data_IF_695776727986
#
_entry.id   IF_695776727986
#
_cell.length_a   1.000
_cell.length_b   1.000
_cell.length_c   1.000
_cell.angle_alpha   90.00
_cell.angle_beta   90.00
_cell.angle_gamma   90.00
#
_symmetry.space_group_name_H-M   'P 1'
#
loop_
_entity.id
_entity.type
_entity.pdbx_description
1 polymer ?
#
# COMPACT_ATOMS: atom_id res chain seq x y z
N UNK A 1 1.86 6.68 -22.83
CA UNK A 1 3.12 7.17 -23.67
C UNK A 1 3.97 6.34 -24.28
N UNK A 2 4.48 4.90 -23.45
CA UNK A 2 5.16 3.83 -24.03
C UNK A 2 4.74 3.35 -25.04
N UNK A 3 3.65 2.52 -24.54
CA UNK A 3 2.40 1.87 -25.85
C UNK A 3 2.21 3.01 -27.15
N UNK A 4 2.14 4.34 -27.04
CA UNK A 4 1.89 5.10 -28.28
C UNK A 4 3.33 5.20 -29.36
N UNK A 5 4.21 5.00 -28.94
CA UNK A 5 5.70 5.04 -29.31
C UNK A 5 5.52 3.24 -29.82
N UNK A 6 5.29 2.51 -29.52
CA UNK A 6 5.39 1.18 -29.88
C UNK A 6 4.11 0.76 -31.10
N UNK A 7 3.14 1.94 -31.21
CA UNK A 7 2.71 1.66 -32.46
C UNK A 7 3.05 2.21 -33.73
N UNK A 8 2.84 1.36 -35.04
CA UNK A 8 2.99 1.79 -36.20
C UNK A 8 2.82 3.27 -36.48
N UNK A 9 3.76 3.69 -37.12
CA UNK A 9 3.88 5.55 -37.32
C UNK A 9 2.04 5.65 -37.64
N UNK A 10 1.74 4.94 -38.75
CA UNK A 10 0.43 5.29 -39.20
C UNK A 10 -0.62 4.95 -38.44
N UNK A 11 -0.51 4.36 -37.24
CA UNK A 11 -1.54 4.33 -36.27
C UNK A 11 -1.50 5.02 -34.83
N UNK A 12 -0.37 6.21 -34.72
CA UNK A 12 -0.06 6.66 -33.50
C UNK A 12 -1.02 7.62 -33.59
N UNK A 13 -1.31 8.25 -34.52
CA UNK A 13 -2.29 9.11 -34.18
C UNK A 13 -3.82 8.89 -33.90
N UNK A 14 -4.51 7.86 -34.61
CA UNK A 14 -5.59 7.33 -34.53
C UNK A 14 -5.92 6.77 -32.71
N UNK A 15 -5.03 6.19 -32.49
CA UNK A 15 -4.47 5.40 -31.13
C UNK A 15 -4.56 6.80 -29.83
N UNK A 16 -3.76 7.56 -30.26
CA UNK A 16 -3.43 9.18 -29.42
C UNK A 16 -5.08 9.91 -29.18
N UNK A 17 -5.62 10.34 -30.53
CA UNK A 17 -6.90 10.76 -30.39
C UNK A 17 -8.32 9.48 -29.73
N UNK A 18 -8.02 8.34 -29.73
CA UNK A 18 -8.63 7.43 -28.90
C UNK A 18 -8.69 7.64 -27.25
N UNK A 19 -7.29 7.62 -26.94
CA UNK A 19 -6.55 7.43 -25.32
C UNK A 19 -7.80 9.34 -24.86
N UNK A 20 -7.31 10.37 -26.19
CA UNK A 20 -7.96 11.80 -25.80
C UNK A 20 -9.44 11.98 -25.51
N UNK A 21 -10.26 11.43 -26.49
CA UNK A 21 -11.30 10.61 -26.95
C UNK A 21 -12.20 10.35 -24.81
N UNK A 22 -11.66 9.43 -25.21
CA UNK A 22 -11.95 8.95 -23.93
C UNK A 22 -11.66 9.29 -22.68
N UNK A 23 -10.22 9.89 -22.47
CA UNK A 23 -9.88 10.56 -21.00
C UNK A 23 -10.79 11.91 -21.07
N UNK A 24 -11.08 12.76 -22.39
CA UNK A 24 -11.81 13.88 -22.22
C UNK A 24 -13.29 13.37 -22.08
N UNK A 25 -14.30 12.31 -22.48
CA UNK A 25 -15.37 12.11 -22.33
C UNK A 25 -15.47 11.77 -20.75
N UNK A 26 -14.30 11.22 -20.45
CA UNK A 26 -14.35 10.72 -18.84
C UNK A 26 -14.14 11.98 -17.78
N UNK A 27 -13.34 13.26 -18.11
CA UNK A 27 -13.54 14.50 -17.73
C UNK A 27 -14.75 14.99 -17.76
N UNK A 28 -15.84 15.40 -18.88
CA UNK A 28 -17.10 15.95 -19.16
C UNK A 28 -17.69 14.88 -18.30
N UNK A 29 -17.72 14.40 -18.33
CA UNK A 29 -18.64 13.08 -17.35
C UNK A 29 -18.43 13.24 -16.24
N UNK A 30 -16.73 13.41 -15.43
CA UNK A 30 -17.05 13.39 -14.33
C UNK A 30 -16.79 15.29 -14.00
N UNK A 31 -16.89 16.10 -14.64
CA UNK A 31 -16.79 17.25 -14.79
C UNK A 31 -17.82 18.67 -13.73
N UNK A 32 -18.85 17.85 -13.92
CA UNK A 32 -20.14 18.62 -12.59
C UNK A 32 -19.73 18.36 -11.22
N UNK A 33 -19.48 17.24 -10.92
CA UNK A 33 -18.96 16.49 -9.23
C UNK A 33 -17.24 17.65 -9.39
N UNK A 34 -16.43 17.28 -10.23
CA UNK A 34 -15.34 18.18 -10.40
C UNK A 34 -15.08 19.49 -10.01
N UNK A 35 -16.37 19.69 -10.51
CA UNK A 35 -16.43 21.74 -10.30
C UNK A 35 -17.12 22.21 -9.39
N UNK A 36 -18.35 21.14 -8.81
CA UNK A 36 -19.14 21.39 -7.98
C UNK A 36 -18.31 21.10 -6.81
N UNK A 37 -16.79 20.07 -6.25
CA UNK A 37 -16.24 19.88 -5.17
C UNK A 37 -15.00 20.94 -5.02
N UNK A 38 -14.71 21.38 -6.54
CA UNK A 38 -13.35 22.33 -6.29
C UNK A 38 -14.02 23.69 -5.61
N UNK A 39 -15.70 24.15 -6.13
CA UNK A 39 -16.20 25.31 -5.83
C UNK A 39 -16.73 25.02 -4.02
N UNK A 40 -16.41 24.26 -3.51
CA UNK A 40 -17.07 23.78 -1.99
C UNK A 40 -15.55 24.02 -1.29
N UNK A 41 -14.40 23.51 -1.88
CA UNK A 41 -12.94 23.31 -1.32
C UNK A 41 -12.53 24.85 -0.54
N UNK A 42 -13.16 25.79 -1.36
CA UNK A 42 -12.84 27.57 -1.17
C UNK A 42 -13.15 27.71 0.16
N UNK A 43 -14.45 27.48 0.73
CA UNK A 43 -14.65 27.24 1.52
C UNK A 43 -15.02 26.14 2.75
N UNK A 44 -14.39 25.56 2.40
CA UNK A 44 -14.29 24.35 3.02
C UNK A 44 -13.37 24.22 4.41
N UNK A 45 -13.34 23.75 5.13
CA UNK A 45 -12.32 23.04 5.94
C UNK A 45 -12.16 21.43 6.07
N UNK A 46 -10.90 21.09 5.67
CA UNK A 46 -10.09 19.74 5.27
C UNK A 46 -9.09 19.64 6.47
N UNK A 47 -8.79 20.33 7.58
CA UNK A 47 -8.02 19.69 9.10
C UNK A 47 -6.79 19.48 8.19
N UNK A 48 -6.38 18.54 8.90
CA UNK A 48 -4.87 18.13 8.49
C UNK A 48 -4.41 17.98 7.39
N UNK A 49 -5.49 18.15 6.22
CA UNK A 49 -5.34 18.31 4.61
C UNK A 49 -4.81 19.45 3.93
N UNK A 50 -5.19 20.82 4.80
CA UNK A 50 -4.98 22.04 4.41
C UNK A 50 -3.50 22.04 3.93
N UNK A 51 -2.35 21.54 4.82
CA UNK A 51 -0.84 21.81 4.54
C UNK A 51 -0.37 21.01 3.64
N UNK A 52 1.05 21.24 2.90
CA UNK A 52 1.90 20.33 2.59
C UNK A 52 2.00 18.86 3.07
N UNK A 53 1.54 18.43 2.55
CA UNK A 53 1.85 16.96 3.89
C UNK A 53 3.07 16.39 2.74
N UNK A 54 4.54 16.82 2.80
CA UNK A 54 5.54 16.15 2.17
C UNK A 54 6.52 15.79 3.44
N UNK A 55 6.05 14.79 3.50
CA UNK A 55 7.12 13.61 4.90
C UNK A 55 7.67 12.57 4.49
N UNK A 56 9.00 12.21 4.60
CA UNK A 56 9.14 10.92 4.46
C UNK A 56 8.37 9.54 4.87
N UNK A 57 8.38 9.29 4.49
CA UNK A 57 8.16 7.41 4.75
C UNK A 57 8.69 6.91 6.25
N UNK A 58 7.72 6.85 7.69
CA UNK A 58 8.89 6.00 8.49
C UNK A 58 9.39 5.13 8.46
N UNK A 59 10.58 5.55 9.18
CA UNK A 59 12.52 4.33 8.82
C UNK A 59 11.07 2.86 8.80
N UNK A 60 10.32 2.69 10.18
CA UNK A 60 9.72 1.96 10.23
C UNK A 60 9.06 0.57 9.19
N UNK A 61 8.37 1.74 8.44
CA UNK A 61 7.47 1.20 7.35
C UNK A 61 8.50 0.76 6.22
N UNK A 62 9.62 0.90 6.13
CA UNK A 62 9.87 0.58 4.61
C UNK A 62 10.77 -1.18 4.96
N UNK A 63 10.90 -1.69 6.12
CA UNK A 63 11.02 -2.75 7.28
C UNK A 63 9.59 -3.91 6.82
N UNK A 64 8.53 -2.87 6.84
CA UNK A 64 7.32 -3.67 6.94
C UNK A 64 6.46 -3.74 5.96
N UNK A 65 7.04 -2.67 4.66
CA UNK A 65 6.96 -3.41 3.21
C UNK A 65 6.81 -4.16 2.91
N UNK A 66 7.80 -4.89 2.98
CA UNK A 66 8.95 -6.43 2.78
C UNK A 66 8.54 -7.37 3.62
N UNK A 67 8.52 -7.40 4.95
CA UNK A 67 7.95 -8.17 6.18
C UNK A 67 6.65 -7.36 6.83
N UNK A 68 5.67 -7.20 6.43
CA UNK A 68 4.50 -6.55 7.32
C UNK A 68 4.12 -6.60 8.95
N UNK A 69 4.43 -7.97 9.41
CA UNK A 69 4.41 -8.00 11.04
C UNK A 69 5.69 -8.23 11.29
N UNK A 70 6.82 -7.40 10.81
CA UNK A 70 8.48 -7.20 11.65
C UNK A 70 8.19 -7.25 13.21
N UNK A 71 7.40 -5.77 13.28
CA UNK A 71 7.11 -5.11 14.03
C UNK A 71 5.97 -5.14 14.79
N UNK A 72 4.99 -6.72 14.67
CA UNK A 72 4.37 -7.13 15.20
C UNK A 72 3.05 -6.78 15.03
N UNK A 73 2.25 -7.08 15.15
CA UNK A 73 1.01 -7.05 14.18
C UNK A 73 -0.01 -5.43 14.86
N UNK A 74 -1.30 -4.91 13.75
CA UNK A 74 -1.82 -3.94 13.75
C UNK A 74 -2.09 -4.07 15.49
N UNK A 75 -1.77 -2.37 15.98
CA UNK A 75 -1.82 -1.99 16.70
C UNK A 75 -1.31 -2.61 18.01
N UNK A 76 -0.04 -3.21 17.49
CA UNK A 76 1.32 -4.10 18.40
C UNK A 76 2.23 -2.71 18.46
N UNK A 77 2.34 -2.69 20.05
CA UNK A 77 3.99 -1.53 20.41
C UNK A 77 2.82 -0.58 20.42
N UNK A 78 3.78 0.72 21.06
CA UNK A 78 3.43 2.00 21.33
C UNK A 78 2.94 3.07 20.25
N UNK A 79 2.82 4.13 20.33
CA UNK A 79 2.35 5.25 19.62
C UNK A 79 3.42 5.34 18.49
N UNK A 80 4.64 5.26 18.34
CA UNK A 80 5.47 5.34 17.47
C UNK A 80 5.27 4.25 15.77
N UNK A 81 4.75 2.68 16.35
CA UNK A 81 4.33 1.50 15.62
C UNK A 81 3.16 2.16 15.00
N UNK A 82 1.96 2.47 16.19
CA UNK A 82 1.33 3.22 15.46
C UNK A 82 0.72 4.09 14.43
N UNK A 83 2.19 4.83 14.56
CA UNK A 83 2.52 5.89 13.71
C UNK A 83 3.22 5.37 11.95
N UNK A 84 3.79 3.89 12.06
CA UNK A 84 3.95 3.36 10.80
C UNK A 84 3.31 2.43 10.06
N UNK A 85 1.93 1.98 11.15
CA UNK A 85 1.35 1.58 9.80
C UNK A 85 0.01 2.40 10.17
N UNK A 86 -0.17 3.70 10.31
CA UNK A 86 -0.92 4.77 9.93
C UNK A 86 -0.28 4.94 8.48
N UNK A 87 1.38 5.23 8.42
CA UNK A 87 1.76 5.87 7.04
C UNK A 87 1.93 4.64 6.35
N UNK A 88 1.17 3.67 6.43
CA UNK A 88 1.16 2.39 5.51
C UNK A 88 0.36 2.62 4.52
N UNK A 89 0.04 2.98 2.85
CA UNK A 89 -0.68 2.31 2.26
C UNK A 89 -1.16 1.32 1.97
N UNK A 90 -0.45 -0.16 2.25
CA UNK A 90 0.20 -1.01 1.93
C UNK A 90 1.23 -1.58 2.07
N UNK A 91 1.55 -3.17 1.93
CA UNK A 91 2.94 -3.22 1.91
C UNK A 91 2.71 -4.67 1.11
N UNK A 92 3.85 -5.08 0.22
CA UNK A 92 4.00 -6.08 -0.91
C UNK A 92 4.11 -7.15 -0.27
N UNK A 93 5.13 -7.75 0.81
CA UNK A 93 5.90 -9.10 1.01
C UNK A 93 6.48 -9.48 0.58
N UNK A 94 7.71 -10.43 0.19
CA UNK A 94 8.48 -10.15 -0.50
C UNK A 94 8.65 -11.10 -1.96
N UNK A 95 7.45 -11.91 -2.08
CA UNK A 95 7.42 -12.40 -3.20
C UNK A 95 7.48 -11.88 -4.27
N UNK A 96 6.64 -10.51 -4.60
CA UNK A 96 6.12 -9.87 -5.79
C UNK A 96 7.43 -9.19 -6.09
N UNK A 97 8.21 -8.12 -5.38
CA UNK A 97 8.89 -7.45 -5.54
C UNK A 97 10.55 -8.42 -5.85
N UNK A 98 10.37 -9.91 -5.29
CA UNK A 98 11.57 -10.69 -5.52
C UNK A 98 11.33 -10.97 -7.04
N UNK A 99 9.89 -11.04 -7.75
CA UNK A 99 9.27 -11.85 -9.41
C UNK A 99 9.31 -10.77 -9.69
N UNK A 100 9.12 -9.13 -9.11
CA UNK A 100 9.38 -8.11 -10.45
C UNK A 100 10.97 -7.55 -10.69
N UNK A 101 11.54 -7.96 -9.67
CA UNK A 101 13.33 -7.99 -10.39
C UNK A 101 13.85 -9.25 -11.00
N UNK A 102 13.37 -10.28 -10.99
CA UNK A 102 13.32 -11.35 -11.90
C UNK A 102 13.09 -11.34 -13.36
N UNK A 103 11.85 -10.37 -12.99
CA UNK A 103 11.27 -10.31 -14.72
C UNK A 103 12.10 -9.30 -15.30
N UNK A 104 12.89 -8.39 -14.88
CA UNK A 104 13.43 -7.20 -15.54
C UNK A 104 14.93 -7.87 -16.65
N UNK A 105 15.07 -8.95 -16.61
CA UNK A 105 16.11 -9.54 -17.69
C UNK A 105 15.16 -10.34 -18.85
N UNK A 106 14.18 -10.52 -18.34
CA UNK A 106 13.25 -10.94 -19.69
C UNK A 106 13.03 -9.59 -20.95
N UNK A 107 13.38 -10.43 -22.04
CA UNK A 107 13.79 -9.85 -23.47
C UNK A 107 12.39 -9.22 -23.90
N UNK A 108 11.39 -9.69 -23.90
CA UNK A 108 9.74 -9.06 -24.25
C UNK A 108 9.32 -8.12 -23.59
N UNK A 109 9.11 -7.64 -24.26
CA UNK A 109 8.51 -5.88 -23.73
C UNK A 109 9.67 -5.43 -22.54
N UNK A 110 10.31 -5.14 -23.06
CA UNK A 110 11.52 -4.63 -21.85
C UNK A 110 11.29 -3.26 -21.41
N UNK A 111 11.16 -2.40 -22.63
CA UNK A 111 10.46 -1.03 -22.65
C UNK A 111 9.46 -0.55 -21.28
N UNK A 112 8.55 -1.51 -21.46
CA UNK A 112 7.29 -1.49 -20.65
C UNK A 112 8.01 -2.22 -19.02
N UNK A 113 8.67 -2.87 -18.95
CA UNK A 113 9.52 -3.36 -17.86
C UNK A 113 10.14 -2.26 -16.93
N UNK A 114 11.33 -1.77 -18.47
CA UNK A 114 11.64 -0.77 -17.48
C UNK A 114 11.28 0.60 -17.01
N UNK A 115 9.53 0.97 -17.51
CA UNK A 115 8.95 1.59 -17.40
C UNK A 115 8.38 1.39 -15.99
N UNK A 116 7.88 0.17 -15.78
CA UNK A 116 7.38 -0.27 -14.60
C UNK A 116 8.36 0.43 -13.58
N UNK A 117 9.41 -0.39 -13.71
CA UNK A 117 10.47 -0.16 -12.76
C UNK A 117 11.14 0.95 -11.87
N UNK A 118 11.13 1.92 -13.33
CA UNK A 118 11.25 3.47 -13.26
C UNK A 118 10.17 3.92 -12.33
N UNK A 119 8.62 3.50 -12.80
CA UNK A 119 7.87 3.78 -11.85
C UNK A 119 7.83 3.83 -10.93
N UNK A 120 8.04 2.32 -10.23
CA UNK A 120 7.94 2.56 -9.04
C UNK A 120 9.52 2.73 -8.17
N UNK A 121 10.74 2.77 -8.57
CA UNK A 121 11.78 3.83 -8.03
C UNK A 121 11.56 5.49 -7.99
N UNK A 122 10.83 5.54 -8.80
CA UNK A 122 10.42 7.50 -8.58
C UNK A 122 9.09 7.53 -7.15
N UNK A 123 7.66 6.43 -7.15
CA UNK A 123 7.52 6.62 -6.11
C UNK A 123 7.97 6.19 -4.70
N UNK A 124 9.30 5.39 -5.11
CA UNK A 124 10.14 5.16 -3.96
C UNK A 124 10.67 6.29 -3.20
N UNK A 125 10.97 7.25 -4.14
CA UNK A 125 12.25 7.80 -4.02
C UNK A 125 11.65 9.18 -3.45
N UNK A 126 9.84 9.58 -3.73
CA UNK A 126 9.25 10.46 -3.48
C UNK A 126 8.82 10.31 -1.92
N UNK A 127 8.53 8.84 -1.52
CA UNK A 127 8.13 8.46 -0.10
C UNK A 127 9.47 8.46 1.02
N UNK A 128 10.79 7.93 0.31
CA UNK A 128 11.94 8.38 0.89
C UNK A 128 12.57 10.19 1.13
N UNK A 129 11.73 10.72 0.54
CA UNK A 129 11.84 12.55 0.08
C UNK A 129 12.92 12.68 -0.46
N UNK A 130 13.32 12.01 -1.42
CA UNK A 130 14.81 12.50 -2.19
C UNK A 130 14.73 13.85 -2.71
N UNK A 131 14.98 14.62 -2.68
CA UNK A 131 15.03 16.04 -2.79
C UNK A 131 15.05 16.32 -4.39
N UNK A 132 15.43 15.71 -5.16
CA UNK A 132 15.46 15.97 -6.69
C UNK A 132 14.26 15.16 -6.93
N UNK A 133 13.97 14.15 -6.57
CA UNK A 133 12.63 13.22 -7.25
C UNK A 133 11.29 13.86 -6.52
N UNK A 134 11.44 14.49 -5.41
CA UNK A 134 10.37 14.67 -4.66
C UNK A 134 9.92 16.07 -5.62
N UNK A 135 11.13 17.10 -5.86
CA UNK A 135 10.76 18.39 -6.73
C UNK A 135 9.87 18.14 -7.98
N UNK A 136 10.61 16.99 -8.86
CA UNK A 136 10.25 16.58 -9.73
C UNK A 136 8.50 15.95 -10.03
N UNK A 137 7.85 15.47 -8.77
CA UNK A 137 6.81 14.84 -8.55
C UNK A 137 6.22 15.82 -8.38
N UNK A 138 6.49 16.72 -7.59
CA UNK A 138 5.48 18.15 -7.02
C UNK A 138 5.08 18.58 -8.13
N UNK A 139 5.93 18.88 -9.32
CA UNK A 139 5.41 19.63 -10.42
C UNK A 139 4.07 19.68 -10.85
N UNK A 140 3.48 17.75 -10.33
CA UNK A 140 2.11 17.25 -10.84
C UNK A 140 1.19 18.32 -10.05
N UNK A 141 0.01 18.69 -10.87
CA UNK A 141 -0.58 19.51 -9.95
C UNK A 141 -1.25 18.63 -8.71
N UNK A 142 -1.49 19.54 -7.62
CA UNK A 142 -2.35 18.90 -6.33
C UNK A 142 -1.60 17.37 -5.58
N UNK A 143 0.01 16.84 -6.36
CA UNK A 143 0.41 15.89 -5.69
C UNK A 143 1.70 16.19 -4.51
N UNK A 144 1.89 17.04 -4.43
CA UNK A 144 2.69 17.82 -3.29
C UNK A 144 1.96 18.24 -2.47
N UNK A 145 0.39 18.28 -2.17
CA UNK A 145 -0.49 18.09 -1.21
C UNK A 145 -1.08 17.24 -0.77
N UNK A 146 -0.56 15.76 -1.23
CA UNK A 146 -1.03 14.55 -0.54
C UNK A 146 -0.24 13.81 0.04
N UNK A 147 -0.82 13.31 1.19
CA UNK A 147 0.09 12.20 1.69
C UNK A 147 0.09 11.37 0.86
N UNK A 148 1.64 11.46 0.12
CA UNK A 148 1.85 10.64 -1.34
C UNK A 148 2.48 9.39 -0.52
N UNK A 149 3.09 9.51 0.25
CA UNK A 149 3.42 7.71 1.01
C UNK A 149 2.33 7.29 1.14
N UNK A 150 1.38 7.48 1.50
CA UNK A 150 0.06 6.57 1.67
C UNK A 150 -0.91 6.14 0.47
N UNK A 151 -1.05 7.42 -0.19
CA UNK A 151 -1.73 7.21 -1.40
C UNK A 151 -0.93 6.50 -2.60
N UNK A 152 0.16 6.49 -2.86
CA UNK A 152 0.91 5.97 -4.16
C UNK A 152 1.17 4.50 -3.97
N UNK A 153 1.05 4.05 -2.82
CA UNK A 153 1.16 2.83 -2.73
C UNK A 153 0.35 1.52 -3.51
N UNK A 154 -1.20 1.73 -3.42
CA UNK A 154 -1.82 1.00 -4.45
C UNK A 154 -1.32 0.65 -6.13
N UNK A 155 -1.19 2.19 -6.56
CA UNK A 155 -0.54 2.27 -7.78
C UNK A 155 1.14 1.55 -8.71
N UNK A 156 1.83 1.43 -7.11
CA UNK A 156 3.16 0.75 -7.19
C UNK A 156 2.86 -0.49 -6.84
N UNK A 157 2.50 -0.69 -5.87
CA UNK A 157 1.67 -2.36 -5.88
C UNK A 157 1.25 -2.84 -6.85
N UNK A 158 0.76 -2.69 -7.81
CA UNK A 158 -0.27 -2.51 -9.60
C UNK A 158 1.23 -2.98 -10.26
N UNK A 159 2.23 -1.75 -10.08
CA UNK A 159 3.27 -1.54 -11.03
C UNK A 159 4.22 -3.39 -10.54
N UNK A 160 4.62 -3.03 -9.10
CA UNK A 160 5.15 -4.38 -8.69
C UNK A 160 4.45 -5.55 -9.61
N UNK A 161 3.12 -5.80 -9.07
CA UNK A 161 2.62 -7.37 -9.59
C UNK A 161 2.44 -7.53 -11.24
N UNK A 162 2.54 -6.52 -12.11
CA UNK A 162 2.89 -6.29 -13.41
C UNK A 162 3.83 -6.46 -14.03
N UNK A 163 4.83 -6.46 -12.99
CA UNK A 163 6.23 -6.97 -12.85
C UNK A 163 6.54 -8.18 -13.04
N UNK A 164 5.69 -8.82 -11.87
CA UNK A 164 6.02 -9.84 -11.52
C UNK A 164 5.09 -11.12 -12.31
N UNK A 165 3.96 -10.24 -12.97
CA UNK A 165 2.78 -11.05 -13.87
C UNK A 165 3.92 -11.71 -15.13
N UNK A 166 5.07 -10.30 -15.52
CA UNK A 166 6.02 -10.87 -16.85
C UNK A 166 7.15 -11.59 -16.11
N UNK A 167 7.06 -12.08 -15.29
CA UNK A 167 8.52 -12.74 -14.95
C UNK A 167 7.93 -14.15 -14.35
N UNK A 168 6.38 -14.34 -14.39
CA UNK A 168 5.68 -15.61 -14.36
C UNK A 168 5.52 -15.66 -15.53
N UNK A 169 5.14 -15.23 -16.66
CA UNK A 169 5.09 -15.63 -18.27
C UNK A 169 6.23 -15.71 -18.74
N UNK A 170 7.65 -15.08 -18.36
CA UNK A 170 8.62 -15.56 -19.03
C UNK A 170 8.87 -17.94 -18.63
N UNK A 171 8.21 -17.63 -17.25
CA UNK A 171 8.52 -18.84 -17.11
C UNK A 171 7.60 -19.98 -17.47
N UNK A 172 6.27 -19.51 -17.86
CA UNK A 172 5.31 -20.22 -18.04
C UNK A 172 5.52 -20.21 -19.60
N UNK A 173 5.87 -19.46 -20.38
CA UNK A 173 6.13 -19.49 -22.18
C UNK A 173 7.40 -20.24 -22.22
N UNK A 174 7.85 -20.93 -20.94
CA UNK A 174 9.41 -22.05 -21.61
C UNK A 174 8.97 -23.10 -22.74
N UNK A 175 9.65 -23.04 -24.00
CA UNK A 175 9.24 -25.15 -24.42
C UNK A 175 8.98 -25.75 -23.10
N UNK A 176 7.98 -26.37 -23.39
CA UNK A 176 7.93 -27.78 -22.53
C UNK A 176 9.36 -29.19 -23.01
N UNK A 177 10.00 -29.11 -24.17
CA UNK A 177 11.40 -29.26 -24.34
C UNK A 177 12.49 -29.26 -24.25
N UNK A 178 12.21 -28.19 -22.81
CA UNK A 178 13.89 -27.71 -22.23
C UNK A 178 14.00 -28.49 -20.89
N UNK A 179 15.08 -28.87 -20.89
CA UNK A 179 15.64 -29.60 -19.57
C UNK A 179 16.06 -28.90 -18.51
N UNK A 180 15.96 -29.39 -17.41
CA UNK A 180 16.06 -28.33 -16.14
C UNK A 180 17.11 -27.81 -15.89
N UNK A 181 18.38 -28.23 -16.52
CA UNK A 181 19.12 -27.81 -16.96
C UNK A 181 19.58 -26.57 -17.65
N UNK A 182 19.10 -26.55 -18.41
CA UNK A 182 18.38 -25.52 -19.80
C UNK A 182 18.43 -24.43 -19.21
N UNK A 183 16.83 -24.83 -17.75
CA UNK A 183 16.24 -23.31 -17.26
C UNK A 183 16.74 -22.65 -16.37
N UNK A 184 17.57 -24.28 -15.61
CA UNK A 184 18.46 -23.18 -14.63
C UNK A 184 19.32 -22.52 -15.24
N UNK A 185 20.05 -22.77 -16.68
CA UNK A 185 21.36 -21.02 -16.96
C UNK A 185 20.52 -20.46 -17.28
N UNK A 186 19.03 -20.52 -17.83
CA UNK A 186 18.43 -19.39 -18.17
C UNK A 186 17.87 -18.21 -16.73
N UNK A 187 17.33 -18.83 -16.02
CA UNK A 187 17.23 -18.04 -14.93
C UNK A 187 17.99 -17.86 -13.23
N UNK A 188 18.95 -18.91 -13.45
CA UNK A 188 20.74 -18.23 -12.76
C UNK A 188 20.88 -17.02 -12.00
N UNK A 189 21.17 -16.46 -12.54
CA UNK A 189 21.52 -14.85 -13.35
C UNK A 189 20.17 -14.17 -12.67
N UNK A 190 18.95 -14.46 -13.44
CA UNK A 190 17.88 -13.17 -12.88
C UNK A 190 17.34 -13.99 -11.41
N UNK A 191 17.43 -15.14 -10.98
CA UNK A 191 16.95 -15.57 -9.41
C UNK A 191 18.20 -14.75 -8.62
N UNK A 192 19.59 -15.31 -9.08
CA UNK A 192 20.81 -15.11 -7.95
C UNK A 192 20.87 -13.15 -7.70
N UNK A 193 20.70 -12.59 -8.94
CA UNK A 193 20.15 -10.98 -8.85
C UNK A 193 19.09 -10.94 -8.07
N UNK A 194 18.09 -10.83 -8.49
CA UNK A 194 16.74 -10.85 -7.60
C UNK A 194 17.26 -10.40 -6.41
N UNK A 195 17.70 -11.83 -5.88
CA UNK A 195 17.89 -12.79 -4.45
C UNK A 195 18.76 -11.50 -3.35
N UNK A 196 19.88 -11.66 -3.88
CA UNK A 196 21.12 -10.62 -3.72
C UNK A 196 20.66 -8.97 -3.27
N UNK A 197 19.90 -8.01 -4.39
CA UNK A 197 19.38 -7.12 -4.76
C UNK A 197 18.21 -6.63 -3.75
N UNK A 198 17.22 -7.81 -3.39
CA UNK A 198 16.51 -7.97 -2.78
C UNK A 198 16.39 -7.66 -1.24
N UNK A 199 17.66 -8.95 -1.15
CA UNK A 199 18.26 -9.58 0.38
C UNK A 199 19.43 -8.15 0.74
N UNK A 200 19.57 -7.58 0.31
CA UNK A 200 20.62 -6.10 0.31
C UNK A 200 19.65 -5.02 0.63
N UNK A 201 18.40 -4.93 -0.27
CA UNK A 201 16.92 -3.88 0.72
C UNK A 201 16.53 -3.92 1.71
N UNK A 202 16.22 -5.50 2.12
CA UNK A 202 15.65 -5.88 2.85
C UNK A 202 16.48 -5.42 4.18
N UNK A 203 17.84 -6.19 4.15
CA UNK A 203 18.76 -5.80 5.00
C UNK A 203 19.03 -4.10 5.40
N UNK A 204 19.07 -3.51 4.65
CA UNK A 204 18.94 -2.36 5.11
C UNK A 204 17.63 -1.30 5.60
N UNK A 205 16.61 -1.64 4.96
CA UNK A 205 15.40 -1.75 5.79
C UNK A 205 15.64 -2.05 7.29
N UNK A 206 15.79 -3.47 7.48
CA UNK A 206 15.99 -3.95 8.69
C UNK A 206 17.11 -3.29 9.66
N UNK A 207 17.77 -2.28 9.10
CA UNK A 207 19.41 -1.62 9.65
C UNK A 207 18.21 -0.37 10.10
N UNK A 208 17.63 -0.06 8.92
CA UNK A 208 17.15 1.72 9.30
C UNK A 208 15.69 1.38 10.86
N UNK A 209 14.93 0.01 10.61
CA UNK A 209 14.51 -0.21 10.98
C UNK A 209 14.73 -0.42 12.59
N UNK A 210 16.08 -0.31 12.98
CA UNK A 210 16.66 -0.81 13.98
C UNK A 210 16.28 0.27 15.76
N UNK A 211 15.78 1.01 15.63
CA UNK A 211 14.92 2.03 16.84
C UNK A 211 14.02 1.74 17.06
N UNK A 212 13.02 1.36 15.74
CA UNK A 212 11.61 0.65 16.38
C UNK A 212 12.11 -0.62 16.83
N UNK A 213 12.98 -2.04 16.54
CA UNK A 213 13.24 -3.03 17.23
C UNK A 213 13.76 -2.96 18.20
N UNK A 214 14.76 -2.12 18.96
CA UNK A 214 15.41 -1.61 20.21
C UNK A 214 13.91 -1.14 21.30
N UNK A 215 13.13 -0.61 20.86
CA UNK A 215 11.91 0.02 21.69
C UNK A 215 10.94 -1.20 21.75
N UNK A 216 10.73 -2.04 20.97
CA UNK A 216 9.67 -3.21 20.51
C UNK A 216 10.57 -4.61 21.60
N UNK A 217 11.96 -4.29 21.77
CA UNK A 217 12.76 -5.35 22.46
C UNK A 217 11.93 -5.81 23.77
N UNK A 218 11.58 -4.52 24.90
CA UNK A 218 10.70 -4.54 26.07
C UNK A 218 9.51 -5.20 25.96
N UNK A 219 8.88 -4.81 24.94
CA UNK A 219 7.66 -5.39 25.13
C UNK A 219 6.56 -6.33 24.22
N UNK A 220 6.23 -7.24 25.49
CA UNK A 220 5.69 -7.97 25.31
C UNK A 220 3.96 -8.55 25.53
N UNK A 221 3.55 -7.71 25.04
CA UNK A 221 1.70 -7.62 24.97
C UNK A 221 0.97 -8.18 23.46
N UNK A 222 0.88 -9.16 23.72
CA UNK A 222 0.31 -10.19 23.35
C UNK A 222 0.69 -11.59 22.94
N UNK A 223 -0.12 -12.93 22.53
CA UNK A 223 -0.07 -14.12 22.29
C UNK A 223 2.00 -14.00 21.92
N UNK A 224 2.79 -13.50 21.23
CA UNK A 224 3.98 -13.65 21.04
C UNK A 224 4.64 -12.35 21.71
N UNK A 225 5.96 -12.65 21.78
CA UNK A 225 7.11 -11.52 21.75
C UNK A 225 7.32 -10.96 20.65
N UNK A 226 7.83 -9.73 20.37
CA UNK A 226 8.21 -8.75 19.63
C UNK A 226 9.58 -9.33 18.60
N UNK A 227 10.41 -10.09 19.47
CA UNK A 227 11.31 -11.11 18.48
C UNK A 227 10.77 -11.76 17.79
N UNK A 228 9.18 -13.19 18.56
CA UNK A 228 9.25 -13.91 17.79
C UNK A 228 7.80 -13.52 16.10
N UNK A 229 7.47 -12.16 16.19
CA UNK A 229 7.22 -11.66 15.34
C UNK A 229 8.19 -11.13 14.25
N UNK A 230 9.33 -10.72 14.66
CA UNK A 230 10.42 -10.32 13.23
C UNK A 230 11.03 -12.10 13.20
N UNK A 231 11.21 -12.56 14.09
CA UNK A 231 11.64 -14.21 13.52
C UNK A 231 10.76 -14.63 12.40
N UNK A 232 9.15 -14.98 12.77
CA UNK A 232 8.41 -15.46 12.19
C UNK A 232 8.05 -14.71 10.78
N UNK A 233 7.72 -13.45 10.66
CA UNK A 233 8.43 -12.57 9.32
C UNK A 233 9.09 -12.55 8.49
N UNK A 234 10.47 -13.05 9.11
CA UNK A 234 11.66 -13.10 8.26
C UNK A 234 11.57 -14.18 7.68
N UNK A 235 11.56 -15.29 8.56
CA UNK A 235 11.31 -16.70 7.82
C UNK A 235 10.36 -16.80 6.98
N UNK A 236 8.60 -16.62 7.11
CA UNK A 236 7.88 -16.62 6.20
C UNK A 236 8.05 -16.09 5.20
N UNK A 237 8.77 -14.69 5.09
CA UNK A 237 9.23 -14.25 3.41
C UNK A 237 10.34 -14.70 3.01
N UNK A 238 11.51 -15.07 3.85
CA UNK A 238 12.66 -15.97 2.90
C UNK A 238 12.50 -17.38 2.70
N UNK A 239 11.79 -18.25 3.55
CA UNK A 239 10.87 -19.43 3.23
C UNK A 239 10.15 -19.19 1.82
N UNK A 240 9.29 -18.59 1.23
CA UNK A 240 8.41 -18.27 0.41
C UNK A 240 9.26 -17.79 -0.67
N UNK A 241 10.36 -16.91 -0.67
CA UNK A 241 11.09 -16.60 -1.86
C UNK A 241 12.38 -18.08 -2.32
N UNK A 242 12.60 -18.76 -1.12
CA UNK A 242 13.29 -19.73 -1.44
C UNK A 242 12.70 -20.90 -2.05
N UNK A 243 11.06 -21.21 -2.10
CA UNK A 243 10.11 -21.93 -2.60
C UNK A 243 10.27 -21.68 -4.29
N UNK A 244 9.46 -20.44 -4.29
CA UNK A 244 9.93 -19.63 -5.96
C UNK A 244 10.89 -19.92 -6.32
N UNK A 245 12.37 -19.40 -5.68
CA UNK A 245 13.61 -19.63 -6.50
C UNK A 245 13.98 -21.26 -6.69
N UNK A 246 13.14 -21.99 -5.96
CA UNK A 246 13.46 -24.12 -6.61
C UNK A 246 12.66 -23.60 -7.32
N UNK A 247 11.73 -23.20 -7.49
CA UNK A 247 10.56 -23.42 -8.74
C UNK A 247 11.05 -22.89 -10.21
N UNK A 248 11.75 -21.71 -9.80
CA UNK A 248 12.40 -21.06 -11.12
C UNK A 248 13.86 -21.87 -11.55
N UNK A 249 14.59 -22.11 -10.60
CA UNK A 249 16.13 -22.75 -11.06
C UNK A 249 15.49 -24.15 -11.26
N UNK A 250 14.12 -25.41 -11.29
CA UNK A 250 14.72 -26.69 -11.08
C UNK A 250 14.74 -27.87 -10.29
N UNK A 251 15.00 -27.15 -8.91
CA UNK A 251 16.11 -27.75 -8.22
C UNK A 251 14.99 -29.46 -7.70
N UNK A 252 16.01 -30.17 -7.75
CA UNK A 252 15.62 -31.12 -7.33
C UNK A 252 14.98 -32.30 -7.89
N UNK A 253 13.87 -33.16 -7.14
CA UNK A 253 12.75 -34.27 -7.76
C UNK A 253 11.33 -33.64 -8.63
N UNK A 254 11.43 -31.85 -8.50
CA UNK A 254 10.97 -31.18 -8.86
C UNK A 254 10.69 -30.65 -10.24
N UNK A 255 11.42 -31.58 -11.31
CA UNK A 255 11.95 -31.04 -12.62
C UNK A 255 10.76 -30.91 -13.33
N UNK A 256 9.54 -31.22 -13.26
CA UNK A 256 8.42 -31.35 -14.35
C UNK A 256 7.94 -29.48 -14.23
N UNK A 257 7.77 -29.66 -15.87
CA UNK A 257 6.87 -28.11 -15.63
C UNK A 257 5.53 -27.74 -14.65
N UNK A 258 5.03 -28.92 -14.25
CA UNK A 258 3.60 -29.01 -13.62
C UNK A 258 4.67 -28.71 -12.26
N UNK A 259 5.30 -29.13 -11.44
CA UNK A 259 5.86 -29.11 -10.31
C UNK A 259 6.43 -27.70 -10.37
N UNK A 260 6.89 -27.36 -10.83
CA UNK A 260 7.35 -26.02 -10.90
C UNK A 260 6.61 -24.47 -10.83
N UNK A 261 6.07 -24.96 -11.91
CA UNK A 261 4.71 -24.03 -11.72
C UNK A 261 3.91 -23.73 -10.89
N UNK A 262 3.35 -25.22 -9.98
CA UNK A 262 3.05 -25.30 -8.72
C UNK A 262 3.96 -25.15 -7.78
N UNK A 263 5.19 -24.65 -7.57
CA UNK A 263 5.82 -24.40 -6.11
C UNK A 263 6.02 -23.24 -6.17
N UNK A 264 5.80 -22.60 -7.80
CA UNK A 264 6.00 -20.31 -7.98
C UNK A 264 5.01 -20.21 -7.33
N UNK A 265 3.42 -21.05 -7.99
CA UNK A 265 2.25 -20.79 -7.99
C UNK A 265 1.44 -21.09 -6.12
N UNK A 266 2.04 -21.77 -5.65
CA UNK A 266 2.35 -22.12 -4.27
C UNK A 266 3.05 -21.09 -2.99
N UNK A 267 4.08 -20.37 -3.50
CA UNK A 267 4.66 -19.49 -3.56
C UNK A 267 3.68 -18.32 -3.24
N UNK A 268 3.34 -17.94 -4.12
CA UNK A 268 2.67 -16.66 -4.29
C UNK A 268 1.28 -16.33 -3.55
N UNK A 269 0.69 -17.67 -4.31
CA UNK A 269 -0.51 -17.83 -3.50
C UNK A 269 -0.73 -17.90 -1.86
N UNK A 270 0.48 -18.65 -1.30
CA UNK A 270 0.56 -18.68 -0.21
C UNK A 270 0.91 -17.76 0.90
N UNK A 271 2.10 -16.86 0.07
CA UNK A 271 2.14 -15.56 0.85
C UNK A 271 1.19 -14.83 1.02
N UNK A 272 0.41 -14.66 0.05
CA UNK A 272 -0.85 -13.28 -0.36
C UNK A 272 -1.75 -13.85 0.60
N UNK A 273 -2.56 -15.14 0.58
CA UNK A 273 -3.40 -15.98 1.59
C UNK A 273 -2.63 -15.69 3.35
N UNK A 274 -1.31 -15.63 3.70
CA UNK A 274 -1.09 -15.41 4.69
C UNK A 274 -1.05 -14.11 5.40
N UNK A 275 -0.52 -13.43 4.39
CA UNK A 275 -0.22 -12.00 4.56
C UNK A 275 -1.77 -11.14 4.83
N UNK A 276 -2.88 -11.57 3.86
CA UNK A 276 -4.55 -11.59 3.92
C UNK A 276 -5.02 -12.44 4.91
N UNK A 277 -4.74 -13.20 6.02
CA UNK A 277 -5.33 -13.77 6.66
C UNK A 277 -4.75 -13.52 8.19
N UNK A 278 -3.20 -13.47 8.49
CA UNK A 278 -2.67 -12.61 9.71
C UNK A 278 -3.97 -11.43 10.34
N UNK A 279 -3.78 -10.33 9.62
CA UNK A 279 -4.88 -8.89 10.30
C UNK A 279 -6.25 -9.66 10.47
N UNK A 280 -6.79 -11.33 10.01
CA UNK A 280 -8.01 -11.33 10.53
C UNK A 280 -7.59 -12.12 12.00
N UNK A 281 -6.99 -12.29 12.10
CA UNK A 281 -6.28 -12.72 13.63
C UNK A 281 -6.43 -11.72 14.60
N UNK A 282 -6.15 -10.65 14.20
CA UNK A 282 -6.09 -9.00 14.86
C UNK A 282 -7.66 -9.39 15.23
N UNK A 283 -8.72 -9.43 14.86
CA UNK A 283 -9.90 -9.31 14.95
C UNK A 283 -10.57 -9.50 16.24
N UNK A 284 -10.31 -8.97 17.54
CA UNK A 284 -11.23 -8.57 18.41
C UNK A 284 -12.88 -9.27 18.60
N UNK A 285 -12.58 -9.89 19.16
CA UNK A 285 -14.46 -9.90 19.56
C UNK A 285 -15.24 -9.25 19.84
N UNK A 286 -16.53 -8.84 19.22
CA UNK A 286 -16.82 -7.78 19.08
C UNK A 286 -17.26 -7.47 20.27
N UNK A 287 -17.30 -6.41 21.19
CA UNK A 287 -17.31 -6.00 22.62
C UNK A 287 -19.44 -5.92 22.22
N UNK A 288 -19.73 -6.72 23.57
CA UNK A 288 -21.30 -6.78 23.61
C UNK A 288 -21.63 -5.51 23.09
N UNK A 289 -22.49 -5.06 22.21
CA UNK A 289 -23.45 -3.30 22.05
C UNK A 289 -24.33 -3.61 22.54
N UNK A 290 -24.34 -2.55 23.30
CA UNK A 290 -25.26 -1.91 24.40
C UNK A 290 -26.67 -1.55 23.41
N UNK A 291 -27.09 -1.92 22.74
CA UNK A 291 -28.37 -1.97 21.84
C UNK A 291 -29.60 -1.07 22.74
N UNK A 292 -30.10 -1.58 23.91
CA UNK A 292 -31.25 -0.77 24.55
C UNK A 292 -30.30 0.61 24.96
N UNK A 293 -29.34 1.11 24.79
CA UNK A 293 -29.01 2.25 25.08
C UNK A 293 -28.89 2.66 23.95
N UNK A 294 -28.37 2.51 22.68
CA UNK A 294 -28.71 3.11 21.41
C UNK A 294 -29.88 3.09 20.83
N UNK A 295 -30.86 2.34 21.10
CA UNK A 295 -32.18 2.48 20.64
C UNK A 295 -32.85 3.93 21.32
N UNK A 296 -33.07 3.37 22.41
CA UNK A 296 -32.92 4.76 23.42
C UNK A 296 -32.45 6.25 22.89
N UNK A 297 -31.33 6.26 22.78
CA UNK A 297 -30.32 7.58 22.28
C UNK A 297 -31.11 8.16 21.35
N UNK A 298 -31.41 6.53 19.89
CA UNK A 298 -32.02 7.18 18.34
C UNK A 298 -33.25 7.85 19.03
N UNK A 299 -34.62 7.42 20.16
CA UNK A 299 -35.90 7.87 19.70
C UNK A 299 -35.72 8.80 21.09
N UNK A 300 -34.74 9.20 22.00
CA UNK A 300 -34.92 10.29 22.66
C UNK A 300 -34.28 11.55 21.87
N UNK A 301 -33.23 11.46 21.55
CA UNK A 301 -32.51 12.58 20.55
C UNK A 301 -33.69 13.52 19.52
N UNK A 302 -35.09 12.77 19.36
CA UNK A 302 -35.61 13.50 18.00
C UNK A 302 -34.64 14.45 17.22
N UNK A 303 -34.95 15.91 17.28
CA UNK A 303 -34.61 16.59 16.43
C UNK A 303 -33.39 17.21 16.78
N UNK A 304 -32.56 16.94 18.24
CA UNK A 304 -31.55 17.24 18.51
C UNK A 304 -30.68 16.49 18.02
N UNK A 305 -29.05 16.97 18.13
CA UNK A 305 -27.51 17.02 17.86
C UNK A 305 -26.57 16.72 19.05
N UNK A 306 -25.92 15.45 18.91
CA UNK A 306 -24.97 15.43 20.51
C UNK A 306 -23.80 16.18 20.00
N UNK A 307 -22.85 16.32 21.25
CA UNK A 307 -21.10 17.13 20.51
C UNK A 307 -20.57 16.25 21.38
N UNK A 308 -19.59 15.57 21.09
CA UNK A 308 -18.09 15.12 22.44
C UNK A 308 -17.22 16.07 22.73
N UNK A 309 -17.22 16.32 24.09
CA UNK A 309 -15.81 16.63 24.22
C UNK A 309 -14.52 16.03 24.61
N UNK A 310 -14.34 14.84 23.58
CA UNK A 310 -13.65 13.61 24.27
C UNK A 310 -14.24 12.97 23.38
N UNK A 311 -13.83 11.27 23.62
CA UNK A 311 -14.03 10.37 22.45
C UNK A 311 -15.85 10.38 22.37
N UNK A 312 -16.79 10.34 21.52
CA UNK A 312 -16.37 9.76 20.38
C UNK A 312 -16.84 10.68 19.28
N UNK A 313 -15.31 10.45 18.47
CA UNK A 313 -15.38 10.89 16.77
C UNK A 313 -14.13 9.49 16.27
N UNK A 314 -14.63 8.78 15.52
CA UNK A 314 -14.71 8.98 14.30
C UNK A 314 -16.03 8.56 13.55
N UNK A 315 -17.06 9.35 12.86
CA UNK A 315 -18.01 8.71 11.68
C UNK A 315 -19.10 7.88 12.69
N UNK A 316 -19.07 7.44 13.71
CA UNK A 316 -19.92 6.22 14.53
C UNK A 316 -21.37 7.20 14.57
N UNK A 317 -21.41 8.12 14.87
CA UNK A 317 -22.90 9.05 14.63
C UNK A 317 -23.27 8.38 12.82
N UNK A 318 -23.05 8.87 11.80
CA UNK A 318 -23.18 8.16 10.52
C UNK A 318 -23.61 6.67 10.74
N UNK A 319 -22.75 5.89 11.43
CA UNK A 319 -22.67 4.53 11.26
C UNK A 319 -23.85 3.56 12.71
N UNK A 320 -23.53 4.67 13.42
CA UNK A 320 -25.05 4.23 14.95
C UNK A 320 -26.20 4.63 14.32
N UNK A 321 -26.32 5.45 13.20
CA UNK A 321 -27.67 6.53 13.28
C UNK A 321 -28.19 7.51 14.76
N UNK A 322 -27.01 7.97 15.03
CA UNK A 322 -26.92 8.94 15.53
C UNK A 322 -26.79 10.24 15.13
N UNK A 323 -27.52 12.08 15.60
CA UNK A 323 -26.91 12.66 14.83
C UNK A 323 -26.07 13.49 15.61
N UNK A 324 -24.69 13.51 15.36
CA UNK A 324 -23.18 14.31 15.91
C UNK A 324 -23.19 15.33 15.22
N UNK A 325 -22.52 16.22 15.96
CA UNK A 325 -22.31 17.64 15.32
C UNK A 325 -20.52 17.61 14.96
N UNK A 326 -19.79 16.93 16.04
CA UNK A 326 -18.47 16.80 15.31
C UNK A 326 -18.51 15.30 14.69
N UNK A 327 -17.39 15.40 13.85
CA UNK A 327 -17.12 13.78 13.42
C UNK A 327 -15.79 14.24 12.00
N UNK A 328 -14.74 13.04 11.85
CA UNK A 328 -13.59 13.31 11.34
C UNK A 328 -14.27 13.13 9.79
N UNK A 329 -15.27 13.45 9.11
CA UNK A 329 -15.74 13.19 7.76
C UNK A 329 -15.34 15.07 7.08
N UNK A 330 -14.10 14.91 6.27
CA UNK A 330 -14.06 15.86 5.51
C UNK A 330 -14.45 16.17 4.18
N UNK A 331 -13.97 16.73 3.43
CA UNK A 331 -14.72 18.61 3.80
C UNK A 331 -15.83 18.86 4.38
N UNK A 332 -15.67 19.86 5.39
CA UNK A 332 -17.04 20.65 6.00
C UNK A 332 -16.49 21.80 5.69
N UNK A 333 -17.75 22.80 5.75
CA UNK A 333 -18.29 24.12 5.78
C UNK A 333 -16.78 24.88 6.72
N UNK A 334 -16.32 25.52 6.47
CA UNK A 334 -15.49 26.51 7.29
C UNK A 334 -15.85 27.26 8.21
N UNK A 335 -17.40 27.94 8.13
CA UNK A 335 -18.07 28.55 8.64
C UNK A 335 -18.70 27.96 9.90
N UNK A 336 -19.31 26.44 9.47
CA UNK A 336 -19.43 25.85 10.46
C UNK A 336 -18.80 25.15 11.65
N UNK A 337 -17.22 24.77 11.05
CA UNK A 337 -16.08 24.49 12.32
C UNK A 337 -16.05 25.96 13.19
N UNK A 338 -15.81 26.59 12.17
CA UNK A 338 -15.99 28.46 13.26
C UNK A 338 -16.86 28.35 14.48
N UNK A 339 -18.38 28.32 14.37
CA UNK A 339 -19.41 27.95 14.76
C UNK A 339 -19.20 27.53 15.92
N UNK A 340 -18.97 25.93 15.70
CA UNK A 340 -18.73 24.84 16.59
C UNK A 340 -17.55 25.10 17.98
N UNK A 341 -16.10 25.91 17.43
CA UNK A 341 -15.04 26.71 17.92
C UNK A 341 -15.77 27.24 19.10
N UNK A 342 -16.39 28.38 18.15
CA UNK A 342 -17.37 29.79 18.99
C UNK A 342 -18.11 29.26 20.21
N UNK A 343 -18.79 28.24 19.91
CA UNK A 343 -19.68 27.78 20.99
C UNK A 343 -19.45 26.92 21.82
N UNK A 344 -18.79 25.96 21.54
CA UNK A 344 -18.41 24.67 22.65
C UNK A 344 -16.63 24.97 22.63
N UNK A 345 -16.09 25.83 22.05
CA UNK A 345 -14.55 25.48 22.73
C UNK A 345 -13.26 25.09 21.67
N UNK A 346 -12.29 24.79 21.64
CA UNK A 346 -11.06 24.30 20.21
C UNK A 346 -11.58 22.68 20.79
N UNK A 347 -11.14 22.23 21.58
CA UNK A 347 -11.48 20.93 21.92
C UNK A 347 -12.26 20.14 20.95
N UNK A 348 -13.47 20.89 20.47
CA UNK A 348 -14.56 19.91 19.73
C UNK A 348 -14.05 19.91 18.33
N UNK A 349 -12.58 20.39 17.44
CA UNK A 349 -12.71 20.06 16.37
C UNK A 349 -12.06 18.40 15.88
N UNK A 350 -12.98 18.47 15.20
CA UNK A 350 -13.02 16.89 14.64
C UNK A 350 -11.46 16.16 14.10
N UNK A 351 -10.77 17.25 13.60
CA UNK A 351 -9.44 16.99 13.27
C UNK A 351 -8.32 16.67 13.25
N UNK A 352 -7.78 16.56 15.08
CA UNK A 352 -7.03 16.95 16.41
C UNK A 352 -6.61 15.37 16.64
N UNK A 353 -6.82 14.41 15.63
CA UNK A 353 -6.65 12.78 16.16
C UNK A 353 -5.34 12.99 15.59
#
# INVERSE_FOLDING_TARGET
>A
MLRLVQQPAATRLPYALRIMAGGGAALLLAAPQLVAFADFLREAWVGAHAGVVDTALPQASWAMALFPYINGLFFYGGAEQFGAWWAMGGYTGLVVPWLALVALFGKRERPARLMLAGYVLVCMGKQANLPIITGLVDLLPGVGRTVFYRLCFPAEQAALILLAAFGLDDLFSLPASLTSAQIRTVFKKPVVWASVLLGAAAFGAWRLNGLTRDALRGYSHGPVSSWGYEAGSVLLGCSVVALCAAGFLGWGRWQSARARVALVSAGVLGEALLLFCIPLLCVRAPLPRNTPLLNTVQRELGLQRFVTMGVIAPNYGAYFRLPSLNHNGVPMPSAWIERMKHDFGPDVDPGDI
#
